data_IF_347279477067
#
_entry.id   IF_347279477067
#
_cell.length_a   1.000
_cell.length_b   1.000
_cell.length_c   1.000
_cell.angle_alpha   90.00
_cell.angle_beta   90.00
_cell.angle_gamma   90.00
#
_symmetry.space_group_name_H-M   'P 1'
#
loop_
_entity.id
_entity.type
_entity.pdbx_description
1 polymer ?
#
# COMPACT_ATOMS: atom_id res chain seq x y z
N UNK A 1 -58.19 -28.12 24.07
CA UNK A 1 -57.28 -28.68 23.71
C UNK A 1 -56.47 -28.10 22.90
N UNK A 2 -55.12 -27.89 23.31
CA UNK A 2 -54.05 -28.52 22.86
C UNK A 2 -53.32 -27.49 21.80
N UNK A 3 -52.40 -26.55 21.82
CA UNK A 3 -51.02 -27.22 21.47
C UNK A 3 -51.07 -26.71 19.59
N UNK A 4 -50.55 -25.91 18.94
CA UNK A 4 -49.71 -25.38 18.24
C UNK A 4 -49.59 -24.64 17.71
N UNK A 5 -48.86 -23.24 18.10
CA UNK A 5 -47.29 -22.94 17.66
C UNK A 5 -47.67 -21.82 16.18
N UNK A 6 -47.25 -20.73 17.02
CA UNK A 6 -46.32 -19.36 16.63
C UNK A 6 -45.56 -20.51 15.57
N UNK A 7 -45.88 -20.37 13.97
CA UNK A 7 -45.10 -19.99 12.66
C UNK A 7 -45.59 -19.45 11.79
N UNK A 8 -45.65 -17.88 12.50
CA UNK A 8 -45.57 -16.61 11.52
C UNK A 8 -44.59 -15.80 11.68
N UNK A 9 -43.02 -15.89 11.75
CA UNK A 9 -42.08 -15.61 12.48
C UNK A 9 -40.95 -15.98 11.72
N UNK A 10 -40.29 -16.17 10.61
CA UNK A 10 -39.06 -17.00 10.28
C UNK A 10 -38.86 -16.98 8.56
N UNK A 11 -39.88 -16.19 7.75
CA UNK A 11 -39.24 -16.13 6.31
C UNK A 11 -39.11 -14.67 5.60
N UNK A 12 -38.30 -13.90 6.11
CA UNK A 12 -38.07 -12.78 5.37
C UNK A 12 -36.48 -12.09 5.98
N UNK A 13 -35.55 -12.49 6.27
CA UNK A 13 -34.39 -11.82 6.18
C UNK A 13 -33.20 -13.09 5.45
N UNK A 14 -33.28 -12.61 4.38
CA UNK A 14 -32.74 -13.55 3.59
C UNK A 14 -31.56 -11.95 2.96
N UNK A 15 -30.77 -12.21 4.10
CA UNK A 15 -29.14 -11.95 3.17
C UNK A 15 -29.05 -11.38 1.82
N UNK A 16 -28.65 -10.24 2.31
CA UNK A 16 -28.14 -9.17 1.30
C UNK A 16 -26.74 -8.46 2.00
N UNK A 17 -25.52 -9.60 2.27
CA UNK A 17 -24.28 -9.58 2.40
C UNK A 17 -23.87 -9.25 0.96
N UNK A 18 -23.88 -8.30 0.78
CA UNK A 18 -23.00 -7.83 -0.65
C UNK A 18 -21.50 -7.72 -0.32
N UNK A 19 -20.95 -9.33 -0.73
CA UNK A 19 -19.82 -9.63 -0.93
C UNK A 19 -18.84 -8.75 -1.80
N UNK A 20 -18.49 -7.71 -1.48
CA UNK A 20 -17.65 -6.85 -2.08
C UNK A 20 -16.27 -7.65 -2.27
N UNK A 21 -16.51 -8.11 -3.69
CA UNK A 21 -15.32 -8.52 -4.43
C UNK A 21 -14.09 -7.71 -5.05
N UNK A 22 -13.24 -7.87 -3.95
CA UNK A 22 -12.39 -7.03 -4.35
C UNK A 22 -11.05 -7.85 -5.47
N UNK A 23 -11.67 -7.07 -6.35
CA UNK A 23 -10.54 -7.56 -7.43
C UNK A 23 -8.95 -7.37 -7.19
N UNK A 24 -8.84 -7.92 -7.25
CA UNK A 24 -6.72 -7.84 -7.13
C UNK A 24 -6.78 -7.51 -8.43
N UNK A 25 -6.82 -6.43 -9.33
CA UNK A 25 -6.19 -6.66 -11.01
C UNK A 25 -4.77 -6.42 -10.22
N UNK A 26 -3.82 -7.40 -10.68
CA UNK A 26 -2.75 -6.49 -10.75
C UNK A 26 -2.58 -6.30 -11.83
N UNK A 27 -2.55 -4.58 -11.51
CA UNK A 27 -2.08 -3.53 -12.64
C UNK A 27 -0.43 -3.89 -13.08
N UNK A 28 -0.66 -4.58 -14.62
CA UNK A 28 0.61 -4.98 -14.67
C UNK A 28 1.94 -3.87 -14.83
N UNK A 29 1.66 -2.70 -15.14
CA UNK A 29 2.56 -2.30 -15.81
C UNK A 29 1.70 -1.03 -14.80
N UNK A 30 2.88 -0.17 -13.88
CA UNK A 30 3.03 0.96 -13.50
C UNK A 30 2.49 2.71 -14.45
N UNK A 31 1.08 3.31 -14.08
CA UNK A 31 1.35 4.46 -14.80
C UNK A 31 1.47 5.64 -13.80
N UNK A 32 1.98 6.81 -14.38
CA UNK A 32 1.95 8.32 -13.23
C UNK A 32 0.23 8.68 -12.92
N UNK A 33 0.55 8.76 -11.65
CA UNK A 33 -0.69 9.36 -10.93
C UNK A 33 -1.37 8.40 -9.69
N UNK A 34 -0.37 6.49 -10.58
CA UNK A 34 -1.20 6.07 -9.28
C UNK A 34 -1.09 5.64 -7.76
N UNK A 35 -1.88 5.92 -7.01
CA UNK A 35 -1.82 5.97 -6.29
C UNK A 35 -1.39 4.61 -5.12
N UNK A 36 -0.22 4.35 -4.54
CA UNK A 36 0.04 3.12 -4.06
C UNK A 36 -0.13 3.52 -2.14
N UNK A 37 -0.08 2.25 -1.36
CA UNK A 37 0.15 2.61 -0.23
C UNK A 37 1.09 1.71 0.03
N UNK A 38 2.16 2.64 1.37
CA UNK A 38 3.18 2.02 1.72
C UNK A 38 2.91 1.19 2.71
N UNK A 39 3.40 -0.36 2.78
CA UNK A 39 2.84 -1.30 4.34
C UNK A 39 4.24 -1.43 4.87
N UNK A 40 4.06 -2.19 6.19
CA UNK A 40 5.37 -2.42 6.75
C UNK A 40 6.32 -3.43 6.25
N UNK A 41 7.77 -3.21 6.27
CA UNK A 41 8.72 -4.17 5.39
C UNK A 41 8.14 -5.42 6.51
N UNK A 42 8.78 -6.66 6.18
CA UNK A 42 9.12 -8.01 6.51
C UNK A 42 9.92 -8.19 7.46
N UNK A 43 11.02 -7.14 6.30
CA UNK A 43 12.63 -7.32 7.13
C UNK A 43 13.24 -6.16 8.01
N UNK A 44 14.03 -5.88 8.72
CA UNK A 44 14.56 -4.69 9.45
C UNK A 44 14.41 -3.66 8.47
N UNK A 45 14.29 -3.53 7.57
CA UNK A 45 14.77 -2.43 6.21
C UNK A 45 13.67 -2.97 5.02
N UNK A 46 13.62 -1.64 4.18
CA UNK A 46 13.22 -1.85 2.97
C UNK A 46 13.79 -1.58 2.22
N UNK A 47 13.75 -2.87 1.29
CA UNK A 47 14.39 -3.25 0.33
C UNK A 47 14.29 -3.08 -1.10
N UNK A 48 13.30 -3.00 -1.36
CA UNK A 48 12.31 -2.54 -2.62
C UNK A 48 11.84 -1.39 -2.92
N UNK A 49 11.31 -0.43 -1.78
CA UNK A 49 11.39 0.76 -1.73
C UNK A 49 12.76 1.61 -0.94
N UNK A 50 13.70 2.76 -1.63
CA UNK A 50 14.74 3.41 -1.71
C UNK A 50 14.69 3.79 -0.24
N UNK A 51 14.08 3.81 0.56
CA UNK A 51 13.80 4.08 1.93
C UNK A 51 15.29 4.71 2.62
N UNK A 52 15.53 5.59 3.75
CA UNK A 52 17.35 5.60 4.06
C UNK A 52 17.38 4.51 5.25
N UNK A 53 18.13 4.00 5.36
CA UNK A 53 18.29 3.35 6.56
C UNK A 53 18.18 4.11 8.24
N UNK A 54 17.75 3.33 9.08
CA UNK A 54 17.89 3.94 10.03
C UNK A 54 18.49 5.10 11.01
N UNK A 55 19.50 4.62 10.26
CA UNK A 55 21.30 5.02 11.04
C UNK A 55 21.10 6.61 10.16
N UNK A 56 20.93 6.53 8.93
CA UNK A 56 21.03 8.04 7.96
C UNK A 56 20.03 8.93 8.14
N UNK A 57 18.55 7.91 8.75
CA UNK A 57 17.41 9.15 9.22
C UNK A 57 18.16 9.83 10.66
N UNK A 58 18.49 9.37 11.57
CA UNK A 58 19.34 9.45 12.47
C UNK A 58 20.34 10.42 12.47
N UNK A 59 21.45 10.35 11.46
CA UNK A 59 22.90 11.36 11.36
C UNK A 59 22.43 12.50 10.65
N UNK A 60 21.22 12.46 10.19
CA UNK A 60 20.36 13.54 9.47
C UNK A 60 19.54 14.65 10.13
N UNK A 61 19.54 14.02 11.86
CA UNK A 61 18.45 14.93 12.43
C UNK A 61 17.33 14.12 13.01
N UNK A 62 16.82 12.88 11.91
CA UNK A 62 15.49 12.40 12.06
C UNK A 62 15.27 11.34 13.23
N UNK A 63 14.10 10.73 13.40
CA UNK A 63 13.90 9.96 13.98
C UNK A 63 14.10 8.50 13.61
N UNK A 64 15.25 7.58 14.46
CA UNK A 64 15.31 6.34 13.85
C UNK A 64 13.95 5.03 13.94
N UNK A 65 12.95 5.42 12.95
CA UNK A 65 11.82 5.06 12.67
C UNK A 65 10.91 5.28 11.37
N UNK A 66 10.59 3.61 10.86
CA UNK A 66 9.74 3.78 9.83
C UNK A 66 8.49 3.76 9.95
N UNK A 67 7.86 3.91 11.51
CA UNK A 67 6.34 4.41 11.03
C UNK A 67 5.67 5.52 10.86
N UNK A 68 6.67 6.79 10.09
CA UNK A 68 6.32 7.63 9.41
C UNK A 68 5.62 7.39 8.03
N UNK A 69 6.19 6.21 7.62
CA UNK A 69 5.96 6.26 6.55
C UNK A 69 4.92 4.79 5.83
N UNK A 70 4.78 3.93 6.78
CA UNK A 70 3.72 2.66 7.34
C UNK A 70 2.22 3.43 7.21
N UNK A 71 1.45 2.79 6.02
CA UNK A 71 0.11 3.27 5.89
C UNK A 71 -0.04 4.81 5.35
N UNK A 72 1.03 5.11 4.51
CA UNK A 72 1.21 6.39 3.89
C UNK A 72 0.86 6.34 2.58
N UNK A 73 -0.06 7.16 1.99
CA UNK A 73 -0.34 6.86 0.74
C UNK A 73 0.46 7.81 -0.41
N UNK A 74 1.10 6.87 -1.61
CA UNK A 74 2.69 7.81 -2.30
C UNK A 74 1.97 7.56 -3.64
N UNK A 75 1.93 8.69 -4.62
CA UNK A 75 1.73 8.93 -5.78
C UNK A 75 2.73 8.56 -6.76
N UNK A 76 2.88 7.80 -7.92
CA UNK A 76 3.54 7.57 -8.67
C UNK A 76 4.24 9.01 -9.55
N UNK A 77 5.05 9.35 -9.46
CA UNK A 77 5.42 11.12 -10.40
C UNK A 77 6.44 10.51 -11.53
N UNK A 78 6.65 9.92 -11.56
CA UNK A 78 7.84 9.05 -12.91
C UNK A 78 7.89 7.69 -12.53
N UNK A 79 7.80 7.37 -14.27
CA UNK A 79 8.35 6.08 -14.33
C UNK A 79 9.81 6.26 -15.22
N UNK A 80 10.37 5.21 -14.59
CA UNK A 80 12.07 5.12 -15.27
C UNK A 80 12.48 3.72 -15.71
N UNK A 81 12.27 3.42 -16.56
CA UNK A 81 12.66 2.14 -17.35
C UNK A 81 14.68 1.58 -17.25
N UNK A 82 14.49 0.30 -16.58
CA UNK A 82 15.58 -0.23 -15.80
C UNK A 82 16.03 -0.97 -17.59
N UNK A 83 17.32 -1.25 -18.30
CA UNK A 83 17.62 -2.07 -19.29
C UNK A 83 16.89 -3.38 -19.06
N UNK A 84 16.87 -3.85 -17.76
CA UNK A 84 16.81 -5.27 -18.07
C UNK A 84 14.35 -5.72 -17.82
N UNK A 85 13.84 -4.52 -18.48
CA UNK A 85 12.34 -4.67 -17.95
C UNK A 85 11.89 -4.29 -16.44
N UNK A 86 12.80 -4.22 -15.72
CA UNK A 86 12.10 -3.55 -14.15
C UNK A 86 11.63 -2.00 -14.29
N UNK A 87 10.37 -1.76 -13.62
CA UNK A 87 9.80 -0.56 -13.75
C UNK A 87 10.37 0.06 -12.84
N UNK A 88 11.34 0.74 -12.77
CA UNK A 88 11.68 1.96 -11.25
C UNK A 88 11.02 3.25 -11.09
N UNK A 89 9.95 3.10 -10.33
CA UNK A 89 9.31 4.16 -10.68
C UNK A 89 9.71 4.99 -9.41
N UNK A 90 9.70 6.68 -9.46
CA UNK A 90 9.74 7.54 -8.41
C UNK A 90 7.99 8.11 -8.07
N UNK A 91 8.31 8.04 -6.60
CA UNK A 91 6.75 8.25 -5.74
C UNK A 91 6.98 9.43 -4.90
N UNK A 92 6.12 10.50 -4.34
CA UNK A 92 5.96 11.26 -3.60
C UNK A 92 4.71 10.75 -2.43
N UNK A 93 5.02 11.58 -1.32
CA UNK A 93 3.54 11.45 -0.60
C UNK A 93 2.31 12.19 -1.03
N UNK A 94 1.48 11.50 -1.17
CA UNK A 94 0.34 11.92 -1.79
C UNK A 94 -0.45 13.58 -0.69
N UNK A 95 0.14 13.34 0.92
CA UNK A 95 -0.46 14.34 1.39
C UNK A 95 0.98 15.26 1.51
N UNK A 96 2.19 15.74 0.09
CA UNK A 96 2.93 16.57 0.31
C UNK A 96 4.08 16.72 0.80
N UNK A 97 3.73 16.01 2.32
CA UNK A 97 5.07 16.00 2.76
C UNK A 97 6.41 15.32 2.44
N UNK A 98 7.69 15.66 2.95
CA UNK A 98 8.86 14.92 2.63
C UNK A 98 8.83 13.60 3.82
N UNK A 99 9.60 12.77 3.24
CA UNK A 99 9.68 11.29 3.55
C UNK A 99 10.66 11.60 4.60
N UNK A 100 10.87 11.26 6.01
CA UNK A 100 11.29 11.18 6.84
C UNK A 100 11.58 12.72 6.96
N UNK A 101 11.19 13.81 6.56
CA UNK A 101 10.91 15.20 6.90
C UNK A 101 12.37 15.69 5.93
N UNK A 102 13.08 15.00 5.07
CA UNK A 102 14.12 15.17 4.68
C UNK A 102 13.93 15.33 3.16
N UNK A 103 13.46 13.84 2.51
CA UNK A 103 13.45 14.52 0.84
C UNK A 103 11.83 14.33 0.55
N UNK A 104 11.64 15.05 -0.80
CA UNK A 104 10.38 14.70 -1.43
C UNK A 104 10.07 13.40 -2.09
N UNK A 105 11.04 13.14 -2.82
CA UNK A 105 10.97 11.84 -3.83
C UNK A 105 12.02 10.62 -3.10
N UNK A 106 11.33 9.25 -3.59
CA UNK A 106 11.57 8.46 -3.46
C UNK A 106 11.67 7.45 -4.63
N UNK A 107 12.81 6.50 -5.06
CA UNK A 107 12.40 5.61 -6.14
C UNK A 107 12.04 4.18 -5.11
N UNK A 108 11.24 3.02 -5.75
CA UNK A 108 11.12 2.09 -5.71
C UNK A 108 11.53 1.15 -6.91
N UNK A 109 11.85 -0.27 -6.77
CA UNK A 109 11.18 -1.41 -7.88
C UNK A 109 9.64 -1.45 -7.58
N UNK A 110 9.39 -1.47 -8.75
CA UNK A 110 7.75 -1.44 -8.48
C UNK A 110 7.08 -3.09 -8.48
N UNK A 111 7.74 -3.62 -9.05
CA UNK A 111 7.40 -5.06 -9.46
C UNK A 111 7.42 -6.11 -8.12
N UNK A 112 8.77 -5.62 -7.46
CA UNK A 112 9.66 -5.77 -6.50
C UNK A 112 9.33 -5.44 -5.14
N UNK A 113 8.44 -4.39 -5.33
CA UNK A 113 7.89 -3.76 -4.20
C UNK A 113 6.71 -4.06 -4.28
N UNK A 114 5.70 -4.37 -4.98
CA UNK A 114 4.36 -5.30 -4.95
C UNK A 114 4.33 -6.49 -4.82
N UNK A 115 5.41 -7.39 -5.50
CA UNK A 115 5.46 -8.63 -4.70
C UNK A 115 6.29 -8.83 -3.46
N UNK A 116 7.01 -8.14 -2.88
CA UNK A 116 7.41 -8.26 -1.06
C UNK A 116 6.53 -7.84 -0.55
N UNK A 117 5.34 -7.39 -0.87
CA UNK A 117 4.26 -6.30 -0.28
C UNK A 117 4.77 -5.00 0.29
N UNK A 118 5.90 -4.13 0.57
CA UNK A 118 6.56 -3.14 0.70
C UNK A 118 5.55 -1.69 0.02
N UNK A 119 4.98 -2.31 -1.14
CA UNK A 119 4.36 -1.70 -1.50
C UNK A 119 2.79 -2.41 -2.00
N UNK A 120 1.68 -1.58 -1.86
CA UNK A 120 0.07 -2.40 -2.28
C UNK A 120 -0.27 -1.50 -3.22
N UNK A 121 -1.16 -1.83 -4.03
CA UNK A 121 -2.38 -1.13 -4.66
C UNK A 121 -3.20 -0.43 -3.72
N UNK A 122 -4.07 0.57 -3.78
CA UNK A 122 -4.79 1.01 -3.24
C UNK A 122 -6.28 0.37 -3.85
N UNK A 123 -6.86 -1.30 -3.39
CA UNK A 123 -8.16 -0.62 -4.13
C UNK A 123 -9.26 0.23 -3.48
#
# INVERSE_FOLDING_TARGET
MKKSLFTFIAVLLVSSISLAHTDNKEQEKPQVGDTLLVSESVGEYYKHVNFPRLNTIVKRGGVATYKSVVNVPVVITKIMDSKDGASIVQIERADGKKFFNQTKYITASYEDAISSGELKLKS
#
